data_IF_552790059070
#
_entry.id   IF_552790059070
#
_cell.length_a   1.000
_cell.length_b   1.000
_cell.length_c   1.000
_cell.angle_alpha   90.00
_cell.angle_beta   90.00
_cell.angle_gamma   90.00
#
_symmetry.space_group_name_H-M   'P 1'
#
loop_
_entity.id
_entity.type
_entity.pdbx_description
1 polymer ?
#
# COMPACT_ATOMS: atom_id res chain seq x y z
N UNK A 1 25.93 -26.28 28.96
CA UNK A 1 25.91 -24.89 28.96
C UNK A 1 26.94 -24.01 29.55
N UNK A 2 27.81 -23.75 28.42
CA UNK A 2 29.22 -23.13 29.44
C UNK A 2 28.86 -21.49 29.48
N UNK A 3 29.60 -20.67 30.47
CA UNK A 3 29.12 -19.56 30.73
C UNK A 3 29.48 -18.76 28.64
N UNK A 4 30.20 -19.49 28.57
CA UNK A 4 30.88 -18.64 27.41
C UNK A 4 29.92 -18.34 26.52
N UNK A 5 29.00 -19.67 26.21
CA UNK A 5 27.37 -19.14 24.86
C UNK A 5 26.45 -18.64 25.83
N UNK A 6 26.44 -18.64 27.38
CA UNK A 6 25.58 -17.48 27.99
C UNK A 6 26.10 -15.55 27.44
N UNK A 7 27.18 -15.60 27.28
CA UNK A 7 27.90 -14.07 27.36
C UNK A 7 27.52 -14.10 25.62
N UNK A 8 28.01 -15.07 24.78
CA UNK A 8 27.53 -14.90 23.23
C UNK A 8 26.27 -14.49 22.70
N UNK A 9 25.29 -15.29 23.56
CA UNK A 9 24.17 -15.21 23.20
C UNK A 9 23.11 -14.15 23.90
N UNK A 10 23.78 -13.71 25.10
CA UNK A 10 23.37 -12.25 25.52
C UNK A 10 23.75 -11.23 24.82
N UNK A 11 25.10 -11.01 24.48
CA UNK A 11 25.57 -9.86 23.48
C UNK A 11 24.75 -9.86 21.75
N UNK A 12 24.58 -11.21 21.41
CA UNK A 12 23.83 -11.09 19.99
C UNK A 12 22.35 -10.67 20.05
N UNK A 13 21.80 -11.24 21.33
CA UNK A 13 20.13 -10.92 22.04
C UNK A 13 20.69 -9.18 22.40
N UNK A 14 21.30 -8.61 23.24
CA UNK A 14 21.68 -7.14 23.17
C UNK A 14 22.14 -6.42 22.09
N UNK A 15 22.00 -6.99 21.30
CA UNK A 15 22.57 -6.32 19.66
C UNK A 15 21.19 -6.30 18.60
N UNK A 16 21.08 -7.19 18.59
CA UNK A 16 19.50 -7.53 17.88
C UNK A 16 18.17 -6.84 18.43
N UNK A 17 18.07 -6.92 19.78
CA UNK A 17 16.42 -7.11 20.07
C UNK A 17 16.13 -5.38 20.38
N UNK A 18 17.12 -4.52 20.51
CA UNK A 18 16.93 -3.09 19.90
C UNK A 18 16.53 -2.94 18.60
N UNK A 19 17.39 -3.46 17.77
CA UNK A 19 17.22 -3.42 16.24
C UNK A 19 15.80 -3.68 16.00
N UNK A 20 15.53 -4.78 16.67
CA UNK A 20 14.11 -5.45 16.08
C UNK A 20 12.91 -4.26 17.04
N UNK A 21 13.36 -3.51 17.79
CA UNK A 21 12.34 -2.79 18.39
C UNK A 21 12.11 -1.50 17.76
N UNK A 22 13.04 -1.50 17.17
CA UNK A 22 13.51 0.28 16.50
C UNK A 22 12.72 -0.55 14.56
N UNK A 23 12.71 -1.43 14.44
CA UNK A 23 12.00 -2.12 13.13
C UNK A 23 10.57 -2.22 13.18
N UNK A 24 9.77 -2.74 14.64
CA UNK A 24 8.51 -2.51 15.17
C UNK A 24 8.12 -1.44 15.15
N UNK A 25 8.44 -0.31 15.83
CA UNK A 25 8.54 1.02 15.97
C UNK A 25 7.99 2.22 14.44
N UNK A 26 9.01 1.48 14.10
CA UNK A 26 8.84 2.28 12.36
C UNK A 26 7.58 1.80 11.65
N UNK A 27 7.12 0.71 11.86
CA UNK A 27 6.06 -0.09 11.36
C UNK A 27 4.45 0.36 11.97
N UNK A 28 4.63 0.59 13.76
CA UNK A 28 3.67 1.21 14.21
C UNK A 28 3.64 2.40 14.45
N UNK A 29 4.56 3.30 12.97
CA UNK A 29 3.85 4.91 12.85
C UNK A 29 2.71 4.45 11.47
N UNK A 30 1.85 4.18 11.98
CA UNK A 30 0.26 4.06 11.04
C UNK A 30 0.15 5.33 10.02
N UNK A 31 0.99 5.75 8.97
CA UNK A 31 0.36 6.18 7.68
C UNK A 31 -1.40 5.90 7.55
N UNK A 32 -2.14 6.92 7.14
CA UNK A 32 -3.48 6.66 6.68
C UNK A 32 -3.50 5.62 5.68
N UNK A 33 -4.67 4.55 5.63
CA UNK A 33 -4.75 3.62 4.77
C UNK A 33 -4.84 4.31 3.29
N UNK A 34 -5.69 5.01 3.08
CA UNK A 34 -6.07 5.77 2.02
C UNK A 34 -5.87 7.10 2.14
N UNK A 35 -5.62 8.20 1.31
CA UNK A 35 -5.49 9.66 0.94
C UNK A 35 -5.92 10.03 0.06
N UNK A 36 -7.27 10.62 -0.18
CA UNK A 36 -8.22 11.26 -1.11
C UNK A 36 -7.68 12.86 -1.06
N UNK A 37 -7.78 13.37 -2.42
CA UNK A 37 -7.06 14.73 -2.19
C UNK A 37 -7.74 15.46 -3.39
N UNK A 38 -7.66 16.53 -3.89
CA UNK A 38 -8.67 16.88 -5.18
C UNK A 38 -7.31 16.53 -5.39
N UNK A 39 -6.55 16.14 -5.87
CA UNK A 39 -5.80 16.25 -7.37
C UNK A 39 -5.21 14.51 -7.27
N UNK A 40 -4.96 14.19 -6.30
CA UNK A 40 -4.57 12.47 -5.99
C UNK A 40 -4.85 11.56 -4.71
N UNK A 41 -4.54 10.25 -5.26
CA UNK A 41 -5.11 9.42 -4.22
C UNK A 41 -3.63 8.54 -4.05
N UNK A 42 -3.65 8.11 -2.77
CA UNK A 42 -2.55 7.54 -2.34
C UNK A 42 -3.24 6.11 -1.73
N UNK A 43 -3.01 5.11 -1.88
CA UNK A 43 -3.19 3.55 -1.14
C UNK A 43 -2.05 2.93 -0.46
N UNK A 44 -2.06 3.52 0.97
CA UNK A 44 -0.83 2.60 1.57
C UNK A 44 -1.20 1.42 2.38
N UNK A 45 -2.76 0.96 1.83
CA UNK A 45 -3.17 -0.31 2.80
C UNK A 45 -2.49 -1.41 2.54
N UNK A 46 -1.84 -1.09 1.36
CA UNK A 46 -0.51 -2.48 0.88
C UNK A 46 0.56 -2.37 0.77
N UNK A 47 1.61 -3.40 1.48
CA UNK A 47 2.90 -2.88 0.73
C UNK A 47 3.46 -2.68 -0.28
N UNK A 48 2.59 -2.98 -1.70
CA UNK A 48 2.64 -2.61 -2.92
C UNK A 48 2.14 -1.66 -3.39
N UNK A 49 1.91 -0.54 -2.46
CA UNK A 49 1.50 0.91 -2.54
C UNK A 49 1.91 1.72 -3.68
N UNK A 50 0.88 2.08 -4.70
CA UNK A 50 1.98 2.64 -6.04
C UNK A 50 2.36 4.42 -5.59
N UNK A 51 1.84 4.82 -4.73
CA UNK A 51 2.28 6.21 -4.27
C UNK A 51 0.88 6.84 -4.71
N UNK A 52 1.18 8.18 -5.39
CA UNK A 52 0.12 9.14 -5.99
C UNK A 52 -0.15 8.69 -6.77
N UNK A 53 -1.25 8.63 -7.05
CA UNK A 53 -2.28 8.19 -8.51
C UNK A 53 -2.99 9.25 -8.72
N UNK A 54 -2.31 10.10 -10.25
CA UNK A 54 -3.36 11.51 -10.14
C UNK A 54 -4.92 10.67 -10.94
N UNK A 55 -5.79 11.52 -10.93
CA UNK A 55 -7.23 11.11 -11.20
C UNK A 55 -7.57 11.08 -12.52
N UNK A 56 -6.83 11.87 -13.50
CA UNK A 56 -6.70 11.46 -14.76
C UNK A 56 -6.00 10.08 -15.38
N UNK A 57 -5.59 9.23 -14.75
CA UNK A 57 -4.83 8.37 -14.78
C UNK A 57 -5.67 7.10 -14.67
N UNK A 58 -7.13 7.25 -13.81
CA UNK A 58 -8.03 6.23 -13.07
C UNK A 58 -8.85 6.00 -14.82
N UNK A 59 -9.04 4.89 -15.45
CA UNK A 59 -9.76 4.62 -16.00
C UNK A 59 -11.29 3.91 -15.95
N UNK A 60 -11.01 3.63 -15.36
CA UNK A 60 -12.27 3.19 -13.84
C UNK A 60 -12.16 2.82 -13.01
N UNK A 61 -13.50 2.92 -12.49
CA UNK A 61 -13.86 2.68 -10.91
C UNK A 61 -14.72 1.58 -10.66
N UNK A 62 -14.86 0.80 -10.21
CA UNK A 62 -15.54 -0.40 -9.51
C UNK A 62 -15.68 -0.99 -8.63
N UNK A 63 -16.85 -1.62 -8.07
CA UNK A 63 -17.44 -2.26 -7.11
C UNK A 63 -16.85 -3.76 -7.21
N UNK A 64 -16.10 -4.02 -6.39
CA UNK A 64 -15.60 -5.63 -6.67
C UNK A 64 -16.65 -6.40 -5.43
N UNK A 65 -17.74 -6.81 -5.43
CA UNK A 65 -18.84 -7.59 -4.16
C UNK A 65 -18.79 -6.37 -3.35
N UNK A 66 -19.25 -6.84 -2.16
CA UNK A 66 -19.57 -6.07 -0.84
C UNK A 66 -18.53 -5.26 -0.14
N UNK A 67 -17.34 -5.92 -0.15
CA UNK A 67 -16.02 -5.18 0.18
C UNK A 67 -14.86 -4.50 -0.28
N UNK A 68 -15.26 -4.74 -1.57
CA UNK A 68 -13.80 -4.27 -2.20
C UNK A 68 -14.09 -3.47 -3.66
N UNK A 69 -13.26 -2.51 -3.77
CA UNK A 69 -13.78 -1.33 -4.90
C UNK A 69 -12.18 -1.88 -5.57
N UNK A 70 -11.95 -1.75 -6.98
CA UNK A 70 -11.02 -1.81 -7.94
C UNK A 70 -11.13 -0.43 -8.60
N UNK A 71 -10.10 -0.19 -8.55
CA UNK A 71 -9.63 1.20 -9.70
C UNK A 71 -8.95 0.93 -10.74
N UNK A 72 -9.11 0.49 -12.20
CA UNK A 72 -8.59 0.37 -13.06
C UNK A 72 -7.48 1.53 -13.49
N UNK A 73 -6.45 1.97 -13.54
CA UNK A 73 -5.68 2.45 -13.90
C UNK A 73 -4.67 2.67 -15.39
N UNK A 74 -4.18 3.39 -15.79
CA UNK A 74 -4.12 3.01 -17.43
C UNK A 74 -2.57 2.80 -17.19
N UNK A 75 -2.47 1.87 -18.10
CA UNK A 75 -0.75 0.87 -18.18
C UNK A 75 0.46 1.49 -18.08
N UNK A 76 0.21 3.00 -18.71
CA UNK A 76 1.66 3.70 -19.29
C UNK A 76 2.14 4.59 -18.44
N UNK A 77 0.95 4.71 -16.92
CA UNK A 77 1.61 5.17 -15.63
C UNK A 77 1.77 4.36 -15.26
N UNK A 78 1.76 3.13 -15.17
CA UNK A 78 2.10 1.64 -14.17
C UNK A 78 3.56 1.62 -14.61
N UNK A 79 4.17 1.50 -15.87
CA UNK A 79 5.09 1.56 -16.44
C UNK A 79 6.29 2.12 -16.23
N UNK A 80 5.81 3.62 -16.40
CA UNK A 80 7.03 4.66 -15.69
C UNK A 80 7.19 5.01 -14.26
N UNK A 81 7.02 3.94 -13.81
CA UNK A 81 7.47 3.72 -12.19
C UNK A 81 8.71 2.85 -12.05
N UNK A 82 9.65 3.74 -11.71
CA UNK A 82 11.02 3.38 -11.00
C UNK A 82 10.97 2.57 -9.64
N UNK A 83 11.52 1.34 -10.30
CA UNK A 83 10.70 0.18 -8.85
C UNK A 83 12.79 -0.23 -8.51
N UNK A 84 12.75 0.17 -6.83
CA UNK A 84 13.71 -0.45 -6.35
C UNK A 84 14.04 -2.18 -6.48
N UNK A 85 15.49 -2.59 -6.11
CA UNK A 85 15.54 -4.12 -6.67
C UNK A 85 14.56 -4.87 -5.05
N UNK A 86 13.97 -4.61 -4.14
CA UNK A 86 13.78 -4.74 -3.35
C UNK A 86 11.93 -5.30 -3.94
N UNK A 87 11.70 -3.82 -4.43
CA UNK A 87 10.01 -4.02 -4.92
C UNK A 87 9.87 -4.87 -5.98
N UNK A 88 11.11 -5.64 -7.15
CA UNK A 88 11.22 -5.89 -8.26
C UNK A 88 10.84 -7.50 -7.81
N UNK A 89 12.21 -8.09 -6.42
CA UNK A 89 11.75 -9.06 -5.94
C UNK A 89 10.34 -9.43 -5.62
N UNK A 90 9.69 -8.37 -4.69
CA UNK A 90 8.11 -8.82 -3.98
C UNK A 90 6.95 -8.79 -5.49
N UNK A 91 7.28 -8.49 -6.18
CA UNK A 91 6.40 -7.96 -7.53
C UNK A 91 6.61 -9.58 -8.01
N UNK A 92 8.08 -9.93 -7.98
CA UNK A 92 7.99 -11.30 -8.85
C UNK A 92 7.64 -12.32 -7.94
N UNK A 93 7.53 -12.36 -6.57
CA UNK A 93 7.41 -13.41 -5.53
C UNK A 93 6.27 -13.32 -5.45
N UNK A 94 5.16 -12.36 -5.65
CA UNK A 94 3.56 -12.55 -6.09
C UNK A 94 2.78 -12.59 -7.25
N UNK A 95 3.77 -13.16 -7.80
CA UNK A 95 3.53 -13.31 -9.89
C UNK A 95 2.37 -11.97 -9.84
N UNK A 96 2.68 -10.73 -9.48
CA UNK A 96 2.03 -9.67 -9.68
C UNK A 96 2.06 -9.25 -11.03
N UNK A 97 0.73 -9.77 -11.59
CA UNK A 97 0.10 -9.08 -12.77
C UNK A 97 -0.04 -7.57 -12.54
N UNK A 98 0.73 -7.20 -13.42
CA UNK A 98 -0.08 -5.65 -13.53
C UNK A 98 -1.34 -5.56 -13.73
N UNK A 99 -1.87 -6.08 -13.62
CA UNK A 99 -3.32 -6.30 -13.50
C UNK A 99 -3.84 -4.32 -13.35
N UNK A 100 -4.36 -3.71 -14.44
CA UNK A 100 -4.09 -2.35 -14.57
C UNK A 100 -5.03 -2.09 -13.78
N UNK A 101 -5.01 -2.24 -12.53
CA UNK A 101 -6.00 -2.12 -11.45
C UNK A 101 -5.65 -2.05 -10.22
N UNK A 102 -5.93 -1.06 -9.39
CA UNK A 102 -5.65 -1.37 -7.66
C UNK A 102 -6.97 -1.86 -7.01
N UNK A 103 -6.57 -2.69 -5.97
CA UNK A 103 -8.20 -3.26 -5.46
C UNK A 103 -7.78 -2.57 -3.48
N UNK A 104 -8.77 -2.29 -3.47
CA UNK A 104 -9.06 -1.28 -2.16
C UNK A 104 -10.04 -2.33 -1.54
N UNK A 105 -9.73 -2.83 0.12
CA UNK A 105 -10.47 -3.96 0.66
C UNK A 105 -10.41 -3.21 1.94
N UNK A 106 -11.66 -3.64 2.45
CA UNK A 106 -12.41 -2.77 3.66
C UNK A 106 -11.88 -3.38 5.02
N UNK A 107 -10.93 -4.40 4.58
CA UNK A 107 -10.28 -5.13 5.42
C UNK A 107 -8.96 -4.11 6.54
N UNK A 108 -8.83 -3.48 5.85
CA UNK A 108 -7.72 -2.38 6.11
C UNK A 108 -8.15 -1.06 6.48
N UNK A 109 -9.52 -0.46 6.11
CA UNK A 109 -10.06 0.37 5.95
C UNK A 109 -11.15 0.38 7.30
N UNK A 110 -11.14 1.76 8.45
CA UNK A 110 -11.68 1.59 9.27
C UNK A 110 -13.78 2.60 8.85
N UNK A 111 -13.58 2.53 7.90
CA UNK A 111 -14.66 3.14 7.14
C UNK A 111 -15.67 2.44 6.39
N UNK A 112 -16.94 2.63 6.20
CA UNK A 112 -17.75 2.08 4.83
C UNK A 112 -17.21 1.94 3.86
N UNK A 113 -17.36 1.18 3.06
CA UNK A 113 -16.74 0.80 1.30
C UNK A 113 -17.77 1.66 0.90
N UNK A 114 -19.13 1.75 1.30
CA UNK A 114 -20.40 2.44 0.53
C UNK A 114 -20.01 4.18 0.51
N UNK A 115 -19.20 4.54 1.60
CA UNK A 115 -19.47 5.99 1.91
C UNK A 115 -18.24 6.33 0.89
N UNK A 116 -16.57 4.91 0.96
CA UNK A 116 -15.70 5.03 0.33
C UNK A 116 -15.46 5.54 -1.17
N UNK A 117 -16.62 4.48 -1.50
CA UNK A 117 -17.00 4.30 -3.22
C UNK A 117 -17.67 5.89 -3.48
N UNK A 118 -18.34 5.95 -2.83
CA UNK A 118 -19.22 7.83 -3.08
C UNK A 118 -17.94 8.58 -3.22
N UNK A 119 -17.27 8.74 -1.97
CA UNK A 119 -16.09 10.45 -2.03
C UNK A 119 -15.38 9.89 -3.38
N UNK A 120 -14.81 8.70 -3.17
CA UNK A 120 -13.65 8.44 -4.58
C UNK A 120 -14.20 8.86 -6.00
N UNK A 121 -15.66 8.08 -6.46
CA UNK A 121 -16.33 8.37 -7.31
C UNK A 121 -16.68 9.85 -7.50
N UNK A 122 -17.49 10.62 -6.42
CA UNK A 122 -17.45 12.00 -6.41
C UNK A 122 -16.07 12.67 -7.38
N UNK A 123 -15.05 12.49 -6.68
CA UNK A 123 -13.97 13.56 -6.16
C UNK A 123 -13.32 12.79 -7.82
N UNK A 124 -13.34 11.68 -8.53
CA UNK A 124 -13.05 11.64 -9.85
C UNK A 124 -13.77 11.64 -10.76
N UNK A 125 -15.21 12.24 -10.57
CA UNK A 125 -15.77 12.59 -11.77
C UNK A 125 -15.82 14.37 -11.46
N UNK A 126 -15.57 14.91 -10.31
CA UNK A 126 -14.92 16.58 -10.72
C UNK A 126 -13.52 16.64 -11.15
N UNK A 127 -13.37 15.78 -11.14
CA UNK A 127 -11.50 15.58 -11.68
C UNK A 127 -11.81 15.78 -13.15
N UNK A 128 -12.72 14.69 -13.96
CA UNK A 128 -12.50 14.29 -15.15
C UNK A 128 -13.22 15.32 -15.95
N UNK A 129 -14.21 16.81 -15.03
CA UNK A 129 -15.05 17.44 -16.10
C UNK A 129 -14.06 18.94 -16.15
N UNK A 130 -12.66 18.71 -15.28
CA UNK A 130 -11.98 19.81 -15.27
C UNK A 130 -10.66 19.13 -16.29
#
# INVERSE_FOLDING_TARGET
MKEEHILIIGTIGFVYFPLLIFSFLKIIKRKYAILITDEFLIDNSKFESIGSIEWKSISNIKRLKKKSIELDIIKSVLQKRKMNLLEKFFAFMHNWNYKESIIISSALIDCSIEELYETISETWENNKLN
#
